data_IF_819311725106
#
_entry.id   IF_819311725106
#
_cell.length_a   1.000
_cell.length_b   1.000
_cell.length_c   1.000
_cell.angle_alpha   90.00
_cell.angle_beta   90.00
_cell.angle_gamma   90.00
#
_symmetry.space_group_name_H-M   'P 1'
#
loop_
_entity.id
_entity.type
_entity.pdbx_description
1 polymer ?
#
# COMPACT_ATOMS: atom_id res chain seq x y z
N UNK A 1 5.54 41.23 1.67
CA UNK A 1 3.97 40.58 0.18
C UNK A 1 4.41 39.49 0.70
N UNK A 2 3.36 39.31 2.03
CA UNK A 2 4.39 38.00 3.24
C UNK A 2 2.81 36.77 2.09
N UNK A 3 1.91 36.93 1.67
CA UNK A 3 0.89 35.62 0.97
C UNK A 3 1.25 35.17 -0.14
N UNK A 4 1.85 35.92 -0.70
CA UNK A 4 2.63 35.48 -1.88
C UNK A 4 4.01 34.68 -1.79
N UNK A 5 4.62 34.98 -1.15
CA UNK A 5 5.92 33.71 -0.80
C UNK A 5 4.99 32.51 -0.07
N UNK A 6 3.98 32.96 1.31
CA UNK A 6 3.70 31.95 1.52
C UNK A 6 2.88 31.02 0.26
N UNK A 7 2.52 31.66 -0.70
CA UNK A 7 1.71 30.59 -1.59
C UNK A 7 2.86 29.84 -2.79
N UNK A 8 4.18 30.36 -2.69
CA UNK A 8 4.88 30.04 -3.53
C UNK A 8 5.65 28.88 -2.58
N UNK A 9 5.73 28.77 -1.47
CA UNK A 9 5.65 27.43 -0.95
C UNK A 9 5.05 26.45 -0.71
N UNK A 10 3.89 26.47 -0.45
CA UNK A 10 2.15 25.72 -0.37
C UNK A 10 2.16 25.12 -1.21
N UNK A 11 2.12 26.07 -2.47
CA UNK A 11 1.64 25.19 -4.00
C UNK A 11 2.45 24.05 -4.26
N UNK A 12 3.96 23.72 -4.24
CA UNK A 12 4.63 22.54 -4.38
C UNK A 12 3.92 21.37 -3.65
N UNK A 13 3.49 21.31 -2.35
CA UNK A 13 3.21 20.50 -1.20
C UNK A 13 2.09 20.13 -1.77
N UNK A 14 1.34 20.87 -2.20
CA UNK A 14 -0.24 20.79 -2.83
C UNK A 14 -0.71 20.17 -3.96
N UNK A 15 0.79 20.46 -4.82
CA UNK A 15 0.82 19.14 -5.84
C UNK A 15 1.19 18.00 -6.11
N UNK A 16 2.23 17.69 -4.66
CA UNK A 16 2.75 16.45 -4.71
C UNK A 16 1.29 15.80 -3.69
N UNK A 17 0.44 16.25 -3.19
CA UNK A 17 -0.52 15.14 -2.54
C UNK A 17 -1.11 15.41 -3.82
N UNK A 18 -1.97 16.19 -4.87
CA UNK A 18 -2.74 15.97 -5.74
C UNK A 18 -2.18 14.65 -6.52
N UNK A 19 -0.84 14.34 -6.43
CA UNK A 19 -0.51 13.45 -7.62
C UNK A 19 -0.78 12.27 -6.57
N UNK A 20 -0.21 12.26 -5.26
CA UNK A 20 -0.35 10.99 -5.07
C UNK A 20 -2.25 10.93 -4.52
N UNK A 21 -2.94 11.89 -4.12
CA UNK A 21 -4.53 11.16 -4.53
C UNK A 21 -4.99 10.72 -5.87
N UNK A 22 -4.32 11.36 -6.99
CA UNK A 22 -4.72 10.74 -8.36
C UNK A 22 -4.17 8.89 -8.23
N UNK A 23 -3.11 9.43 -7.96
CA UNK A 23 -2.58 7.70 -7.86
C UNK A 23 -3.76 6.69 -6.38
N UNK A 24 -3.35 6.95 -5.96
CA UNK A 24 -4.51 6.50 -4.87
C UNK A 24 -6.22 6.10 -5.74
N UNK A 25 -6.61 7.14 -6.22
CA UNK A 25 -8.05 7.14 -6.57
C UNK A 25 -8.02 6.20 -7.80
N UNK A 26 -7.13 5.47 -8.68
CA UNK A 26 -6.84 4.71 -9.74
C UNK A 26 -6.58 3.25 -9.15
N UNK A 27 -5.94 3.55 -8.40
CA UNK A 27 -5.47 1.94 -7.79
C UNK A 27 -6.54 1.34 -7.16
N UNK A 28 -6.98 2.52 -6.17
CA UNK A 28 -8.52 1.40 -5.49
C UNK A 28 -9.70 1.84 -5.83
N UNK A 29 -9.89 2.52 -6.98
CA UNK A 29 -10.79 2.83 -8.21
C UNK A 29 -11.44 3.84 -7.48
N UNK A 30 -11.28 4.69 -6.38
CA UNK A 30 -12.49 5.76 -5.85
C UNK A 30 -12.83 6.58 -7.28
N UNK A 31 -14.10 6.99 -7.27
CA UNK A 31 -14.69 7.52 -7.78
C UNK A 31 -14.52 9.53 -7.43
N UNK A 32 -14.72 9.26 -6.28
CA UNK A 32 -14.85 10.67 -5.52
C UNK A 32 -13.66 10.79 -4.05
N UNK A 33 -13.10 11.55 -3.98
CA UNK A 33 -12.36 11.76 -2.66
C UNK A 33 -12.73 13.33 -2.05
N UNK A 34 -13.68 13.50 -1.01
CA UNK A 34 -13.99 14.25 -0.17
C UNK A 34 -12.35 15.39 0.69
N UNK A 35 -12.29 16.26 0.72
CA UNK A 35 -11.25 16.65 1.63
C UNK A 35 -12.19 17.31 2.64
N UNK A 36 -12.16 16.38 4.24
CA UNK A 36 -12.42 16.62 5.04
C UNK A 36 -12.59 18.08 6.02
N UNK A 37 -11.03 18.92 5.36
CA UNK A 37 -11.20 20.33 5.83
C UNK A 37 -12.08 21.06 5.18
N UNK A 38 -12.60 20.67 3.70
CA UNK A 38 -13.56 21.60 3.13
C UNK A 38 -15.07 22.17 3.58
N UNK A 39 -15.31 23.04 3.05
CA UNK A 39 -16.69 23.74 3.87
C UNK A 39 -17.92 22.24 3.06
N UNK A 40 -17.90 21.16 3.55
CA UNK A 40 -19.05 20.26 2.76
C UNK A 40 -19.22 18.98 3.67
N UNK A 41 -20.71 19.66 3.83
CA UNK A 41 -21.50 19.19 4.86
C UNK A 41 -21.33 17.24 5.00
N UNK A 42 -20.45 16.55 5.81
CA UNK A 42 -20.35 15.55 5.90
C UNK A 42 -20.98 14.78 7.38
N UNK A 43 -22.32 14.28 7.10
CA UNK A 43 -23.12 13.54 8.01
C UNK A 43 -22.23 12.90 9.03
N UNK A 44 -21.51 11.45 8.24
CA UNK A 44 -20.66 10.23 9.28
C UNK A 44 -19.69 10.15 8.30
N UNK A 45 -18.85 9.93 8.52
CA UNK A 45 -17.62 8.58 7.76
C UNK A 45 -16.64 7.96 8.81
N UNK A 46 -16.84 6.53 9.18
CA UNK A 46 -15.55 6.12 9.60
C UNK A 46 -14.56 6.13 9.33
N UNK A 47 -13.66 5.52 9.91
CA UNK A 47 -11.45 5.85 9.97
C UNK A 47 -11.29 5.26 8.90
N UNK A 48 -12.24 3.34 8.94
CA UNK A 48 -11.50 3.24 7.33
C UNK A 48 -11.91 3.68 6.14
N UNK A 49 -12.30 5.12 5.76
CA UNK A 49 -12.52 5.17 4.81
C UNK A 49 -11.77 6.66 4.94
N UNK A 50 -10.72 7.13 5.58
CA UNK A 50 -9.77 8.01 6.09
C UNK A 50 -8.73 7.64 5.01
N UNK A 51 -8.17 8.01 3.57
CA UNK A 51 -6.93 7.37 3.22
C UNK A 51 -5.60 8.79 3.23
N UNK A 52 -5.82 9.37 4.54
CA UNK A 52 -4.54 10.19 4.99
C UNK A 52 -3.46 9.60 4.92
N UNK A 53 -3.31 8.44 6.14
CA UNK A 53 -2.00 7.70 5.71
C UNK A 53 -1.72 7.21 4.64
N UNK A 54 -2.51 6.92 4.13
CA UNK A 54 -1.91 6.17 2.84
C UNK A 54 -1.41 6.84 1.83
N UNK A 55 -1.89 8.42 1.56
CA UNK A 55 -1.24 9.52 0.43
C UNK A 55 0.27 9.73 1.12
N UNK A 56 -0.21 10.00 2.94
CA UNK A 56 1.29 10.37 3.50
C UNK A 56 2.20 9.58 2.89
N UNK A 57 1.86 8.07 3.26
CA UNK A 57 3.38 7.03 2.73
C UNK A 57 3.65 7.30 0.86
N UNK A 58 2.14 7.37 0.38
CA UNK A 58 2.97 7.83 -1.02
C UNK A 58 3.70 8.53 -1.19
N UNK A 59 3.69 9.74 -0.83
CA UNK A 59 4.42 10.94 -0.68
C UNK A 59 5.67 10.70 0.07
N UNK A 60 5.73 10.19 1.21
CA UNK A 60 7.39 10.09 1.61
C UNK A 60 8.46 8.74 0.51
N UNK A 61 7.32 8.36 -0.16
CA UNK A 61 7.99 6.86 -1.36
C UNK A 61 8.39 8.03 -2.64
N UNK A 62 7.34 8.47 -3.06
CA UNK A 62 7.68 9.38 -3.83
C UNK A 62 9.15 10.43 -3.90
N UNK A 63 9.36 10.74 -2.68
CA UNK A 63 9.95 11.74 -2.49
C UNK A 63 11.64 10.89 -1.92
N UNK A 64 11.11 10.35 -1.00
CA UNK A 64 12.61 8.87 -1.11
C UNK A 64 13.12 8.62 -2.42
N UNK A 65 12.32 7.86 -3.92
CA UNK A 65 13.30 7.63 -4.55
C UNK A 65 13.24 8.97 -5.64
N UNK A 66 13.01 10.41 -5.59
CA UNK A 66 13.83 11.30 -5.94
C UNK A 66 15.01 11.52 -5.40
N UNK A 67 15.06 11.22 -3.93
CA UNK A 67 16.61 11.09 -3.35
C UNK A 67 17.82 9.77 -3.93
N UNK A 68 17.58 8.88 -4.13
CA UNK A 68 17.74 7.50 -4.16
C UNK A 68 18.63 8.12 -5.94
N UNK A 69 20.02 8.29 -6.08
CA UNK A 69 20.91 8.53 -7.23
C UNK A 69 21.55 6.89 -7.57
N UNK A 70 21.98 6.17 -6.92
CA UNK A 70 22.30 4.76 -6.88
C UNK A 70 21.25 3.40 -7.82
N UNK A 71 21.68 2.77 -8.50
CA UNK A 71 20.46 1.52 -8.77
C UNK A 71 20.82 0.55 -7.58
N UNK A 72 21.48 0.66 -7.06
CA UNK A 72 21.44 -0.37 -5.33
C UNK A 72 19.89 0.31 -4.93
N UNK A 73 20.00 1.92 -4.56
CA UNK A 73 18.81 2.24 -3.76
C UNK A 73 17.53 2.39 -4.14
N UNK A 74 17.58 2.52 -5.42
CA UNK A 74 16.08 2.19 -6.42
C UNK A 74 15.52 0.47 -6.05
N UNK A 75 16.51 -0.17 -6.07
CA UNK A 75 16.08 -1.41 -6.11
C UNK A 75 15.57 -1.87 -4.70
N UNK A 76 16.01 -1.25 -4.00
CA UNK A 76 15.77 -1.53 -2.08
C UNK A 76 14.43 -0.89 -1.44
N UNK A 77 14.53 0.25 -2.44
CA UNK A 77 12.98 1.17 -2.34
C UNK A 77 11.97 -0.05 -3.16
N UNK A 78 11.94 -0.48 -4.29
CA UNK A 78 11.16 -1.19 -4.71
C UNK A 78 10.80 -2.39 -3.94
N UNK A 79 11.91 -3.34 -3.24
CA UNK A 79 11.25 -4.38 -2.32
C UNK A 79 10.46 -3.93 -1.13
N UNK A 80 10.68 -2.60 -0.23
CA UNK A 80 10.79 -2.05 0.94
C UNK A 80 8.73 -1.72 0.63
N UNK A 81 8.70 -1.29 -0.61
CA UNK A 81 7.21 -1.10 -1.35
C UNK A 81 6.87 -2.03 -1.75
N UNK A 82 7.14 -2.88 -1.73
CA UNK A 82 6.31 -4.42 -2.37
C UNK A 82 5.83 -4.90 -0.84
N UNK A 83 6.62 -4.56 0.48
CA UNK A 83 6.71 -5.16 1.47
C UNK A 83 5.65 -4.38 1.92
N UNK A 84 5.96 -3.11 1.83
CA UNK A 84 4.31 -2.22 2.78
C UNK A 84 3.23 -2.63 1.44
N UNK A 85 3.43 -2.55 -0.06
CA UNK A 85 2.14 -2.76 -0.33
C UNK A 85 1.11 -4.33 0.03
N UNK A 86 1.84 -5.13 -0.07
CA UNK A 86 1.61 -6.36 0.75
C UNK A 86 1.03 -6.01 2.47
N UNK A 87 1.16 -5.49 3.14
CA UNK A 87 1.00 -5.41 4.71
C UNK A 87 -0.38 -4.42 3.87
N UNK A 88 -0.31 -3.09 3.44
CA UNK A 88 -2.02 -2.54 3.11
C UNK A 88 -3.02 -3.25 2.73
N UNK A 89 -2.38 -4.08 2.28
CA UNK A 89 -3.44 -5.10 1.18
C UNK A 89 -3.97 -6.20 2.59
N UNK A 90 -2.84 -6.54 3.51
CA UNK A 90 -3.35 -7.27 4.31
C UNK A 90 -4.12 -6.48 5.29
N UNK A 91 -4.13 -5.11 6.02
CA UNK A 91 -4.78 -4.49 6.50
C UNK A 91 -6.12 -3.93 6.03
N UNK A 92 -6.00 -3.79 4.93
CA UNK A 92 -7.60 -4.04 4.34
C UNK A 92 -8.63 -4.94 3.94
N UNK A 93 -7.62 -6.38 4.47
CA UNK A 93 -8.83 -7.63 4.24
C UNK A 93 -8.83 -7.90 5.70
N UNK A 94 -7.80 -7.89 6.75
CA UNK A 94 -8.37 -8.10 7.86
C UNK A 94 -9.12 -7.11 8.67
N UNK A 95 -9.25 -6.07 8.38
CA UNK A 95 -10.62 -4.64 8.55
C UNK A 95 -12.06 -5.84 8.12
N UNK A 96 -11.88 -6.08 7.02
CA UNK A 96 -13.20 -6.64 6.52
C UNK A 96 -13.70 -8.12 6.97
N UNK A 97 -12.60 -8.87 7.28
CA UNK A 97 -13.00 -10.09 7.96
C UNK A 97 -13.91 -9.79 9.62
N UNK A 98 -13.25 -8.33 9.82
CA UNK A 98 -13.45 -8.18 11.13
C UNK A 98 -15.00 -7.82 11.34
N UNK A 99 -15.82 -7.27 10.53
CA UNK A 99 -17.41 -6.49 10.25
C UNK A 99 -18.32 -7.92 10.34
N UNK A 100 -17.74 -8.67 9.34
CA UNK A 100 -18.48 -10.06 9.06
C UNK A 100 -18.59 -11.12 10.25
N UNK A 101 -18.37 -10.67 11.16
CA UNK A 101 -18.54 -11.64 12.74
C UNK A 101 -20.16 -11.29 13.88
N UNK A 102 -20.45 -10.01 13.31
CA UNK A 102 -22.09 -9.59 14.13
C UNK A 102 -22.99 -10.58 13.38
N UNK A 103 -23.42 -11.67 14.30
CA UNK A 103 -24.96 -12.26 14.53
C UNK A 103 -25.52 -13.17 13.23
N UNK A 104 -25.05 -13.62 12.53
CA UNK A 104 -25.77 -14.75 11.46
C UNK A 104 -25.00 -16.66 12.02
N UNK A 105 -25.75 -17.63 12.07
CA UNK A 105 -25.71 -18.94 12.25
C UNK A 105 -25.46 -19.65 11.04
N UNK A 106 -23.98 -20.11 10.79
CA UNK A 106 -23.26 -20.50 10.00
C UNK A 106 -23.85 -22.05 9.34
N UNK A 107 -23.83 -22.41 7.94
CA UNK A 107 -24.24 -23.58 7.52
C UNK A 107 -22.74 -24.16 7.43
N UNK A 108 -22.83 -25.39 7.57
CA UNK A 108 -21.59 -26.33 7.58
C UNK A 108 -20.98 -26.51 6.22
N UNK A 109 -19.75 -26.71 6.45
CA UNK A 109 -18.66 -27.50 5.45
C UNK A 109 -18.57 -27.18 3.84
N UNK A 110 -18.24 -25.25 3.75
CA UNK A 110 -17.54 -25.19 3.10
C UNK A 110 -15.46 -24.90 3.76
N UNK A 111 -14.60 -25.21 3.17
CA UNK A 111 -13.42 -24.79 3.87
C UNK A 111 -13.55 -23.47 4.13
N UNK A 112 -13.06 -23.19 5.16
CA UNK A 112 -13.31 -21.77 5.69
C UNK A 112 -12.17 -20.83 4.50
N UNK A 113 -13.04 -19.81 3.99
CA UNK A 113 -12.30 -18.38 3.38
C UNK A 113 -11.00 -18.18 3.80
N UNK A 114 -10.33 -18.69 5.14
CA UNK A 114 -9.62 -18.63 6.25
C UNK A 114 -8.52 -19.94 5.99
N UNK A 115 -8.84 -20.96 5.56
CA UNK A 115 -8.46 -21.83 5.59
C UNK A 115 -7.65 -22.37 3.83
N UNK A 116 -8.47 -21.33 3.08
CA UNK A 116 -8.17 -21.69 1.65
C UNK A 116 -7.08 -20.27 1.31
N UNK A 117 -7.25 -19.02 2.18
CA UNK A 117 -6.18 -17.94 2.18
C UNK A 117 -4.92 -18.35 2.77
N UNK A 118 -4.73 -19.10 3.89
CA UNK A 118 -3.41 -19.39 4.64
C UNK A 118 -3.13 -20.56 3.81
N UNK A 119 -3.76 -21.20 3.07
CA UNK A 119 -3.38 -22.34 2.14
C UNK A 119 -2.28 -21.54 0.97
N UNK A 120 -2.76 -20.49 0.31
CA UNK A 120 -2.34 -19.79 -0.54
C UNK A 120 -1.21 -19.09 -0.13
N UNK A 121 -1.34 -18.50 1.32
CA UNK A 121 -0.36 -17.47 1.46
C UNK A 121 0.96 -18.63 1.80
N UNK A 122 0.74 -19.53 2.74
CA UNK A 122 1.93 -20.73 2.63
C UNK A 122 2.73 -21.26 1.12
N UNK A 123 1.75 -21.36 0.10
CA UNK A 123 2.36 -21.71 -1.22
C UNK A 123 3.42 -20.15 -1.85
N UNK A 124 2.15 -19.47 -1.60
CA UNK A 124 3.39 -18.27 -2.27
C UNK A 124 4.47 -17.74 -1.27
N UNK A 125 4.45 -18.49 0.03
CA UNK A 125 5.90 -18.24 0.88
C UNK A 125 6.63 -18.97 0.79
N UNK A 126 6.32 -20.23 0.18
CA UNK A 126 7.42 -21.25 -0.04
C UNK A 126 7.47 -20.91 -1.81
N UNK A 127 6.90 -20.56 -2.80
CA UNK A 127 7.55 -20.02 -4.16
C UNK A 127 8.68 -18.92 -3.80
N UNK A 128 8.28 -18.27 -3.02
CA UNK A 128 9.44 -17.01 -2.59
C UNK A 128 10.77 -17.49 -2.37
N UNK A 129 10.94 -18.64 -1.42
CA UNK A 129 12.06 -19.29 -0.91
C UNK A 129 12.62 -20.19 -1.81
N UNK A 130 11.93 -20.87 -2.70
CA UNK A 130 12.71 -21.58 -3.64
C UNK A 130 13.34 -20.68 -4.71
N UNK A 131 11.94 -19.67 -5.38
CA UNK A 131 12.99 -18.69 -6.09
C UNK A 131 14.39 -17.83 -5.63
N UNK A 132 14.57 -17.89 -4.40
CA UNK A 132 15.45 -17.30 -3.68
C UNK A 132 16.72 -18.27 -3.42
N UNK A 133 16.59 -19.53 -2.89
CA UNK A 133 17.38 -21.04 -3.01
C UNK A 133 17.78 -21.25 -4.55
N UNK A 134 17.29 -21.02 -5.82
CA UNK A 134 17.79 -21.42 -6.80
C UNK A 134 18.67 -20.01 -7.14
N UNK A 135 18.27 -18.83 -6.94
CA UNK A 135 18.87 -17.46 -7.23
C UNK A 135 20.74 -17.45 -6.45
N UNK A 136 20.61 -18.42 -4.81
CA UNK A 136 21.66 -18.18 -4.62
C UNK A 136 22.30 -19.65 -4.66
N UNK A 137 21.73 -20.66 -5.41
CA UNK A 137 23.18 -21.88 -6.19
C UNK A 137 23.57 -21.52 -7.66
N UNK A 138 22.34 -20.73 -8.44
CA UNK A 138 23.14 -20.26 -9.43
C UNK A 138 24.18 -18.84 -9.16
N UNK A 139 24.43 -18.18 -8.33
CA UNK A 139 25.67 -17.57 -7.77
C UNK A 139 26.85 -18.18 -7.65
N UNK A 140 26.66 -19.19 -6.84
CA UNK A 140 27.74 -20.01 -6.35
C UNK A 140 28.51 -21.03 -7.46
N UNK A 141 27.65 -21.62 -8.83
CA UNK A 141 27.84 -22.20 -9.81
C UNK A 141 28.89 -21.54 -11.05
N UNK A 142 28.55 -19.90 -10.60
CA UNK A 142 29.23 -19.88 -11.51
C UNK A 142 30.43 -18.68 -11.07
N UNK A 143 31.13 -19.05 -10.18
CA UNK A 143 32.14 -18.31 -9.52
C UNK A 143 33.53 -19.61 -8.97
N UNK A 144 33.19 -20.43 -9.65
CA UNK A 144 34.17 -21.70 -9.93
C UNK A 144 34.71 -22.11 -11.29
N UNK A 145 34.49 -21.36 -12.52
CA UNK A 145 34.85 -21.71 -13.54
C UNK A 145 36.06 -20.81 -13.97
#
# INVERSE_FOLDING_TARGET
DLIIQRKQLIQPIQDQIFIAIKEISKSRKYDFIFDKSADIVMLYSDRKFDISDQILRIITRTNNRKQLDSRREKRQAEEEDKIIASNLEAEDLDEVEEEDKTDAPKPEKVLSAKELREKMLRERKEKILASRKVKDSTFIKNNNN
#
